data_IF_591480553654
#
_entry.id   IF_591480553654
#
_cell.length_a   1.000
_cell.length_b   1.000
_cell.length_c   1.000
_cell.angle_alpha   90.00
_cell.angle_beta   90.00
_cell.angle_gamma   90.00
#
_symmetry.space_group_name_H-M   'P 1'
#
loop_
_entity.id
_entity.type
_entity.pdbx_description
1 polymer ?
#
# COMPACT_ATOMS: atom_id res chain seq x y z
N UNK A 1 9.97 0.94 -11.08
CA UNK A 1 11.49 1.16 -11.51
C UNK A 1 11.15 0.63 -13.00
N UNK A 2 11.51 1.30 -13.84
CA UNK A 2 11.14 0.72 -15.80
C UNK A 2 12.79 0.64 -16.11
N UNK A 3 12.28 -0.06 -16.61
CA UNK A 3 13.67 -0.34 -18.48
C UNK A 3 13.62 1.09 -19.27
N UNK A 4 14.35 1.90 -20.04
CA UNK A 4 14.31 2.58 -20.91
C UNK A 4 13.81 2.56 -22.08
N UNK A 5 12.90 1.61 -22.29
CA UNK A 5 11.70 1.28 -23.68
C UNK A 5 10.80 1.79 -22.78
N UNK A 6 10.75 1.68 -21.38
CA UNK A 6 9.07 1.53 -20.91
C UNK A 6 7.85 0.99 -21.29
N UNK A 7 8.11 -0.28 -22.00
CA UNK A 7 7.31 -1.42 -22.60
C UNK A 7 7.08 -2.64 -21.73
N UNK A 8 6.97 -2.09 -20.62
CA UNK A 8 6.61 -3.17 -19.45
C UNK A 8 4.77 -3.26 -19.61
N UNK A 9 4.26 -4.34 -19.24
CA UNK A 9 3.06 -4.11 -19.58
C UNK A 9 2.27 -3.51 -17.92
N UNK A 10 2.98 -3.27 -16.97
CA UNK A 10 2.56 -2.48 -15.33
C UNK A 10 2.88 -0.90 -15.93
N UNK A 11 2.23 -0.36 -15.20
CA UNK A 11 2.34 0.79 -15.04
C UNK A 11 2.37 1.10 -13.14
N UNK A 12 3.34 1.80 -12.34
CA UNK A 12 3.02 2.00 -11.28
C UNK A 12 3.80 3.45 -10.65
N UNK A 13 3.25 3.52 -9.58
CA UNK A 13 3.44 4.73 -8.79
C UNK A 13 2.94 4.21 -7.22
N UNK A 14 3.75 5.54 -6.50
CA UNK A 14 3.88 5.21 -5.35
C UNK A 14 2.40 6.27 -5.01
N UNK A 15 1.68 5.51 -4.10
CA UNK A 15 0.49 6.62 -3.72
C UNK A 15 0.71 6.71 -2.13
N UNK A 16 0.93 8.20 -1.68
CA UNK A 16 1.53 8.68 -0.20
C UNK A 16 0.59 9.19 0.38
N UNK A 17 0.83 9.45 2.05
CA UNK A 17 0.24 10.34 2.70
C UNK A 17 1.18 11.19 3.49
N UNK A 18 1.36 11.97 3.36
CA UNK A 18 2.63 12.81 3.88
C UNK A 18 2.20 12.83 5.26
N UNK A 19 3.52 12.42 6.05
CA UNK A 19 3.25 12.73 7.37
C UNK A 19 4.17 13.64 8.31
N UNK A 20 3.65 14.20 9.70
CA UNK A 20 4.94 14.86 10.34
C UNK A 20 4.76 14.55 11.82
N UNK A 21 5.79 15.49 12.45
CA UNK A 21 5.94 14.92 13.69
C UNK A 21 4.68 14.50 14.85
N UNK A 22 3.85 15.39 14.50
CA UNK A 22 2.34 15.48 15.02
C UNK A 22 1.64 13.77 15.01
N UNK A 23 1.82 13.49 13.81
CA UNK A 23 1.52 12.38 13.47
C UNK A 23 1.99 10.98 14.07
N UNK A 24 3.25 11.40 14.37
CA UNK A 24 4.49 9.80 15.59
C UNK A 24 3.99 10.36 16.65
N UNK A 25 4.26 11.51 17.16
CA UNK A 25 3.46 11.60 18.95
C UNK A 25 2.40 10.71 19.33
N UNK A 26 0.93 11.19 18.24
CA UNK A 26 -0.26 10.65 18.17
C UNK A 26 -0.14 9.00 18.73
N UNK A 27 0.69 8.14 17.86
CA UNK A 27 1.27 7.11 17.89
C UNK A 27 1.86 6.55 18.97
N UNK A 28 2.83 7.45 19.35
CA UNK A 28 3.71 7.10 20.80
C UNK A 28 4.67 7.01 20.56
N UNK A 29 5.00 7.44 19.02
CA UNK A 29 6.56 7.14 18.51
C UNK A 29 7.10 8.88 19.41
N UNK A 30 8.27 8.74 20.13
CA UNK A 30 8.59 10.03 20.55
C UNK A 30 10.46 10.04 20.64
N UNK A 31 10.79 11.35 20.41
CA UNK A 31 12.40 11.85 20.41
C UNK A 31 13.11 12.14 18.91
N UNK A 32 13.92 12.16 18.60
CA UNK A 32 14.63 12.68 17.35
C UNK A 32 14.62 11.37 16.32
N UNK A 33 14.58 10.66 16.94
CA UNK A 33 14.36 9.22 16.32
C UNK A 33 12.91 8.84 15.66
N UNK A 34 11.93 9.46 16.17
CA UNK A 34 10.48 8.80 16.11
C UNK A 34 10.03 8.40 14.50
N UNK A 35 10.33 8.91 13.81
CA UNK A 35 10.35 8.78 12.13
C UNK A 35 11.06 7.62 11.76
N UNK A 36 12.11 7.72 12.68
CA UNK A 36 12.74 6.02 12.08
C UNK A 36 11.95 4.95 12.60
N UNK A 37 11.52 5.35 13.86
CA UNK A 37 10.61 4.11 14.65
C UNK A 37 9.34 4.05 13.90
N UNK A 38 8.58 5.16 13.57
CA UNK A 38 7.00 4.48 12.38
C UNK A 38 7.71 4.03 11.51
N UNK A 39 8.39 4.29 10.52
CA UNK A 39 8.92 3.77 9.52
C UNK A 39 9.46 1.80 10.24
N UNK A 40 9.91 1.58 10.52
CA UNK A 40 10.33 0.32 11.19
C UNK A 40 9.35 -0.34 11.84
N UNK A 41 8.27 0.18 12.21
CA UNK A 41 7.07 0.06 12.81
C UNK A 41 6.10 -0.79 11.19
N UNK A 42 5.96 0.36 10.51
CA UNK A 42 4.91 -0.25 9.53
C UNK A 42 5.70 -1.01 8.67
N UNK A 43 7.34 -1.11 8.51
CA UNK A 43 7.91 -2.21 7.47
C UNK A 43 7.87 -3.54 8.17
N UNK A 44 7.95 -3.57 9.38
CA UNK A 44 8.02 -5.12 10.13
C UNK A 44 6.15 -5.39 10.01
N UNK A 45 5.26 -4.37 10.20
CA UNK A 45 3.76 -5.64 9.82
C UNK A 45 4.18 -5.49 8.68
N UNK A 46 4.37 -4.73 7.47
CA UNK A 46 3.89 -5.39 6.65
C UNK A 46 4.82 -6.58 5.92
N UNK A 47 5.69 -6.42 6.44
CA UNK A 47 7.04 -8.06 6.56
C UNK A 47 5.91 -9.59 6.72
N UNK A 48 5.66 -8.65 7.87
CA UNK A 48 4.42 -10.18 8.95
C UNK A 48 3.64 -10.47 8.11
N UNK A 49 2.42 -9.53 7.49
CA UNK A 49 1.38 -9.41 7.20
C UNK A 49 1.96 -10.62 5.48
N UNK A 50 2.83 -9.72 4.86
CA UNK A 50 3.56 -10.86 3.63
C UNK A 50 3.83 -11.74 4.05
N UNK A 51 4.14 -12.50 5.10
CA UNK A 51 4.81 -13.97 5.92
C UNK A 51 6.05 -14.04 5.34
N UNK A 52 7.10 -12.67 5.81
CA UNK A 52 8.48 -12.68 5.63
C UNK A 52 8.82 -13.14 4.38
N UNK A 53 10.26 -13.50 3.90
CA UNK A 53 11.10 -13.96 2.88
C UNK A 53 10.65 -12.93 2.22
N UNK A 54 10.93 -11.47 2.26
CA UNK A 54 10.48 -10.93 1.56
C UNK A 54 9.76 -10.78 0.65
N UNK A 55 8.25 -11.07 0.83
CA UNK A 55 7.02 -11.70 0.10
C UNK A 55 6.28 -9.75 0.94
N UNK A 56 5.96 -10.04 -1.00
CA UNK A 56 4.99 -7.90 0.04
C UNK A 56 3.29 -8.31 0.43
N UNK A 57 2.47 -8.11 1.19
CA UNK A 57 1.20 -7.96 1.09
C UNK A 57 0.99 -6.79 0.32
N UNK A 58 -0.57 -7.36 -0.53
CA UNK A 58 -1.02 -6.56 -1.54
C UNK A 58 -2.09 -7.05 -1.41
N UNK A 59 -3.22 -6.01 -1.57
CA UNK A 59 -4.96 -6.08 -1.81
C UNK A 59 -5.31 -5.35 -3.06
N UNK A 60 -6.35 -6.11 -3.72
CA UNK A 60 -6.77 -5.27 -4.79
C UNK A 60 -7.01 -3.84 -4.28
N UNK A 61 -7.16 -2.96 -5.65
CA UNK A 61 -8.04 -1.70 -5.29
C UNK A 61 -9.45 -1.51 -4.96
N UNK A 62 -9.86 -2.38 -5.40
CA UNK A 62 -11.52 -2.90 -5.40
C UNK A 62 -11.42 -3.32 -3.66
N UNK A 63 -10.86 -4.34 -3.20
CA UNK A 63 -10.79 -4.93 -1.95
C UNK A 63 -10.60 -3.53 -1.15
N UNK A 64 -9.55 -2.87 -1.12
CA UNK A 64 -8.99 -1.74 -0.70
C UNK A 64 -10.16 -0.91 -0.30
N UNK A 65 -11.04 -0.36 -1.19
CA UNK A 65 -12.04 0.62 -1.67
C UNK A 65 -13.27 -0.03 -0.72
N UNK A 66 -13.24 -1.19 -0.65
CA UNK A 66 -14.39 -1.82 0.07
C UNK A 66 -14.15 -2.58 1.81
N UNK A 67 -13.08 -2.32 2.22
CA UNK A 67 -12.37 -2.77 3.39
C UNK A 67 -13.06 -4.05 3.10
N UNK A 68 -12.48 -5.14 2.54
CA UNK A 68 -12.67 -6.48 2.51
C UNK A 68 -11.73 -6.85 1.79
N UNK A 69 -11.53 -8.92 2.27
CA UNK A 69 -10.14 -9.46 2.09
C UNK A 69 -11.28 -10.49 0.92
N UNK A 70 -11.21 -10.23 -0.52
CA UNK A 70 -11.43 -10.92 -1.24
C UNK A 70 -10.78 -12.37 -0.65
N UNK A 71 -10.79 -13.52 -1.24
CA UNK A 71 -10.74 -15.15 -1.55
C UNK A 71 -10.01 -15.60 -2.81
N UNK A 72 -10.07 -14.23 -3.62
CA UNK A 72 -9.77 -14.54 -5.11
C UNK A 72 -8.36 -14.53 -5.49
N UNK A 73 -7.98 -15.13 -6.60
CA UNK A 73 -6.81 -14.84 -7.02
C UNK A 73 -6.07 -13.59 -7.23
N UNK A 74 -4.80 -13.61 -6.39
CA UNK A 74 -4.28 -12.14 -6.83
C UNK A 74 -3.68 -12.01 -8.46
N UNK A 75 -3.95 -10.82 -8.36
CA UNK A 75 -3.90 -10.43 -10.20
C UNK A 75 -1.78 -10.81 -10.18
N UNK A 76 -0.98 -10.46 -11.47
CA UNK A 76 0.26 -10.80 -11.34
C UNK A 76 0.78 -10.02 -10.99
N UNK A 77 2.19 -9.49 -10.59
CA UNK A 77 2.73 -8.54 -10.33
C UNK A 77 4.16 -8.17 -10.87
N UNK A 78 4.54 -6.77 -11.23
CA UNK A 78 5.97 -6.85 -11.61
C UNK A 78 6.97 -7.52 -10.58
N UNK A 79 6.76 -7.61 -9.10
CA UNK A 79 7.49 -7.92 -8.24
C UNK A 79 7.81 -9.16 -7.99
N UNK A 80 8.96 -9.38 -8.24
CA UNK A 80 9.80 -11.02 -7.99
C UNK A 80 10.31 -11.77 -7.06
N UNK A 81 10.06 -11.00 -5.76
CA UNK A 81 10.02 -11.73 -4.73
C UNK A 81 8.63 -12.39 -4.38
N UNK A 82 7.86 -12.31 -4.74
CA UNK A 82 6.31 -12.76 -4.59
C UNK A 82 5.38 -11.82 -3.67
N UNK A 83 4.28 -11.83 -4.18
CA UNK A 83 3.53 -11.51 -3.27
C UNK A 83 2.21 -12.25 -3.11
N UNK A 84 2.01 -11.46 -1.49
CA UNK A 84 0.89 -12.79 -0.90
C UNK A 84 -0.57 -11.81 -0.67
N UNK A 85 -2.17 -11.92 -0.27
CA UNK A 85 -2.87 -11.75 -0.75
C UNK A 85 -3.28 -10.58 0.98
N UNK A 86 -3.60 -9.77 1.15
CA UNK A 86 -3.62 -9.17 2.73
C UNK A 86 -4.44 -8.05 2.31
N UNK A 87 -4.93 -7.90 3.95
CA UNK A 87 -5.98 -6.93 4.70
C UNK A 87 -5.04 -5.62 4.64
N UNK A 88 -4.63 -4.57 3.41
CA UNK A 88 -4.30 -3.40 3.79
C UNK A 88 -4.60 -2.34 4.65
N UNK A 89 -5.76 -2.19 4.53
CA UNK A 89 -6.62 -1.51 5.72
C UNK A 89 -6.52 -1.78 7.22
N UNK A 90 -5.73 -2.79 7.37
CA UNK A 90 -5.42 -2.80 8.70
C UNK A 90 -3.85 -2.47 8.66
N UNK A 91 -2.75 -2.10 7.80
CA UNK A 91 -1.42 -1.69 8.06
C UNK A 91 -0.94 -0.33 8.31
N UNK A 92 -1.93 0.84 8.13
CA UNK A 92 -1.79 1.76 8.70
C UNK A 92 -2.91 2.57 9.55
N UNK A 93 -2.76 3.29 10.42
CA UNK A 93 -3.71 3.99 11.22
C UNK A 93 -4.86 4.86 10.42
N UNK A 94 -6.35 4.51 10.83
CA UNK A 94 -7.40 4.48 9.74
C UNK A 94 -7.54 5.99 8.78
N UNK A 95 -6.72 7.08 9.84
CA UNK A 95 -6.77 8.05 9.12
C UNK A 95 -5.70 8.38 7.48
N UNK A 96 -4.77 7.51 7.49
CA UNK A 96 -4.04 6.74 6.64
C UNK A 96 -4.65 6.24 5.58
N UNK A 97 -5.01 5.22 6.10
CA UNK A 97 -5.85 4.46 4.58
C UNK A 97 -7.46 5.06 4.19
N UNK A 98 -8.17 6.12 4.96
CA UNK A 98 -8.82 7.03 4.15
C UNK A 98 -8.53 7.62 3.49
N UNK A 99 -7.39 8.46 3.96
CA UNK A 99 -6.57 9.40 2.88
C UNK A 99 -6.50 8.71 1.54
N UNK A 100 -5.63 7.67 1.98
CA UNK A 100 -5.38 6.90 0.51
C UNK A 100 -6.84 6.63 -0.59
N UNK A 101 -7.88 5.78 0.68
CA UNK A 101 -9.07 5.43 -0.37
C UNK A 101 -9.54 6.75 -1.07
N UNK A 102 -9.81 7.75 -0.06
CA UNK A 102 -10.07 8.92 -0.82
C UNK A 102 -9.50 9.53 -2.04
N UNK A 103 -7.89 9.68 -2.28
CA UNK A 103 -6.92 9.79 -3.25
C UNK A 103 -7.35 8.65 -4.72
N UNK A 104 -7.61 7.42 -4.08
CA UNK A 104 -7.83 6.82 -5.21
C UNK A 104 -8.81 7.20 -5.67
N UNK A 105 -9.92 7.52 -5.43
CA UNK A 105 -11.58 7.51 -5.72
C UNK A 105 -11.32 9.16 -6.50
N UNK A 106 -10.56 9.87 -6.30
CA UNK A 106 -10.26 11.31 -6.79
C UNK A 106 -9.82 10.60 -8.45
N UNK A 107 -8.57 10.10 -8.16
CA UNK A 107 -8.12 9.82 -9.58
C UNK A 107 -8.76 8.82 -10.46
N UNK A 108 -9.40 7.67 -9.98
CA UNK A 108 -10.41 8.02 -10.58
C UNK A 108 -11.62 8.67 -11.66
N UNK A 109 -11.94 9.51 -11.16
CA UNK A 109 -12.23 10.95 -11.79
C UNK A 109 -11.64 11.71 -12.77
N UNK A 110 -10.43 11.72 -12.12
CA UNK A 110 -9.06 12.73 -13.21
C UNK A 110 -8.96 11.48 -14.35
N UNK A 111 -8.49 9.93 -13.98
CA UNK A 111 -8.00 9.34 -15.13
C UNK A 111 -8.78 7.94 -15.09
N UNK A 112 -9.95 8.04 -15.87
CA UNK A 112 -11.00 6.96 -15.73
C UNK A 112 -10.17 5.72 -15.58
N UNK A 113 -10.42 4.56 -15.17
CA UNK A 113 -10.31 3.16 -15.32
C UNK A 113 -8.68 3.10 -14.02
N UNK A 114 -8.60 4.46 -13.05
CA UNK A 114 -7.56 3.87 -12.42
C UNK A 114 -7.73 3.31 -10.99
N UNK A 115 -9.12 2.93 -10.95
CA UNK A 115 -10.04 1.84 -10.46
C UNK A 115 -10.03 0.78 -11.05
N UNK A 116 -9.71 -0.60 -11.16
CA UNK A 116 -9.84 -1.77 -11.60
C UNK A 116 -9.77 -2.94 -10.68
N UNK A 117 -10.40 -4.03 -10.70
CA UNK A 117 -10.07 -5.33 -9.98
C UNK A 117 -9.02 -6.29 -10.50
N UNK A 118 -8.15 -5.38 -11.25
CA UNK A 118 -6.88 -6.18 -11.67
C UNK A 118 -6.12 -5.25 -11.08
N UNK A 119 -6.18 -4.03 -10.41
CA UNK A 119 -5.00 -2.83 -10.31
C UNK A 119 -4.63 -3.47 -8.78
N UNK A 120 -3.45 -3.96 -8.44
CA UNK A 120 -3.01 -4.18 -7.07
C UNK A 120 -1.91 -2.91 -6.44
N UNK A 121 -2.49 -2.81 -5.12
CA UNK A 121 -1.83 -2.06 -4.28
C UNK A 121 -0.98 -3.49 -3.53
N UNK A 122 0.53 -2.45 -3.38
CA UNK A 122 1.53 -3.20 -3.01
C UNK A 122 1.53 -2.11 -1.20
N UNK A 123 1.53 -2.75 0.00
CA UNK A 123 2.11 -2.38 1.02
C UNK A 123 3.80 -2.31 1.12
N UNK A 124 3.56 -1.29 2.37
CA UNK A 124 5.05 -1.41 3.23
C UNK A 124 4.69 -1.05 4.70
#
# INVERSE_FOLDING_TARGET
MSFSQRASKWANAALVVTVSSKDFDSLNFYGPLAGVEFQREFERRAATMGGGNFVVPVQTVTDFLENKLSGASVPPSSYRMGVKNASLHNLFPSYITEALQNSISMFDKELPGFISSNALLHGV
#
